data_IF_841272987758
#
_entry.id   IF_841272987758
#
_cell.length_a   1.000
_cell.length_b   1.000
_cell.length_c   1.000
_cell.angle_alpha   90.00
_cell.angle_beta   90.00
_cell.angle_gamma   90.00
#
_symmetry.space_group_name_H-M   'P 1'
#
loop_
_entity.id
_entity.type
_entity.pdbx_description
1 polymer ?
#
# COMPACT_ATOMS: atom_id res chain seq x y z
N UNK A 1 44.40 -47.47 -43.64
CA UNK A 1 44.21 -45.78 -43.22
C UNK A 1 42.62 -46.02 -42.93
N UNK A 2 42.41 -46.41 -41.86
CA UNK A 2 40.87 -45.91 -40.77
C UNK A 2 40.84 -44.51 -40.85
N UNK A 3 39.27 -44.35 -41.28
CA UNK A 3 38.84 -43.06 -40.59
C UNK A 3 38.18 -42.85 -39.40
N UNK A 4 39.05 -41.87 -38.54
CA UNK A 4 38.51 -41.39 -37.24
C UNK A 4 37.23 -40.76 -37.38
N UNK A 5 36.06 -41.49 -36.64
CA UNK A 5 34.39 -40.95 -36.34
C UNK A 5 34.81 -39.93 -35.36
N UNK A 6 34.70 -38.40 -35.44
CA UNK A 6 34.26 -37.62 -34.75
C UNK A 6 33.17 -37.75 -34.29
N UNK A 7 32.80 -37.80 -32.99
CA UNK A 7 32.26 -37.91 -31.64
C UNK A 7 31.39 -36.95 -31.44
N UNK A 8 30.23 -36.58 -31.80
CA UNK A 8 29.72 -35.36 -31.61
C UNK A 8 30.00 -34.88 -30.21
N UNK A 9 29.93 -34.04 -29.55
CA UNK A 9 29.96 -33.20 -27.64
C UNK A 9 28.28 -33.81 -27.44
N UNK A 10 28.71 -34.05 -26.01
CA UNK A 10 27.11 -34.07 -25.79
C UNK A 10 26.43 -32.64 -25.85
N UNK A 11 24.87 -32.88 -26.11
CA UNK A 11 24.42 -31.91 -26.06
C UNK A 11 23.88 -30.85 -24.64
N UNK A 12 24.80 -29.73 -24.52
CA UNK A 12 24.04 -29.01 -23.63
C UNK A 12 22.27 -29.26 -23.17
N UNK A 13 21.48 -30.07 -22.01
CA UNK A 13 20.49 -30.11 -21.95
C UNK A 13 20.19 -28.77 -21.18
N UNK A 14 19.76 -28.13 -21.92
CA UNK A 14 18.44 -27.01 -21.52
C UNK A 14 17.84 -27.00 -20.90
N UNK A 15 18.19 -26.90 -19.08
CA UNK A 15 17.50 -26.65 -18.33
C UNK A 15 16.31 -26.09 -18.33
N UNK A 16 15.17 -26.59 -18.63
CA UNK A 16 13.68 -26.24 -18.71
C UNK A 16 13.81 -25.17 -17.29
N UNK A 17 13.71 -24.04 -17.60
CA UNK A 17 13.65 -23.13 -16.41
C UNK A 17 12.13 -23.20 -16.31
N UNK A 18 11.15 -23.74 -15.34
CA UNK A 18 10.25 -23.29 -14.36
C UNK A 18 9.69 -22.13 -14.71
N UNK A 19 8.32 -21.86 -15.23
CA UNK A 19 7.41 -20.76 -15.62
C UNK A 19 6.97 -20.89 -14.49
N UNK A 20 6.00 -19.40 -14.03
CA UNK A 20 4.94 -19.44 -13.30
C UNK A 20 4.16 -17.83 -13.97
N UNK A 21 2.90 -18.27 -13.42
CA UNK A 21 1.96 -17.29 -13.74
C UNK A 21 2.04 -15.44 -13.10
N UNK A 22 2.05 -14.70 -14.32
CA UNK A 22 2.25 -13.01 -13.57
C UNK A 22 0.96 -12.88 -14.72
N UNK A 23 0.84 -11.31 -13.99
CA UNK A 23 0.63 -10.00 -14.50
C UNK A 23 1.06 -9.41 -15.39
N UNK A 24 0.81 -8.82 -16.64
CA UNK A 24 1.79 -8.26 -17.01
C UNK A 24 1.14 -7.31 -18.11
N UNK A 25 2.10 -6.16 -17.72
CA UNK A 25 1.75 -4.63 -18.21
C UNK A 25 2.75 -4.15 -19.44
N UNK A 26 1.88 -3.81 -21.06
CA UNK A 26 3.12 -3.95 -21.95
C UNK A 26 3.32 -2.13 -21.96
N UNK A 27 2.04 -1.83 -21.87
CA UNK A 27 2.47 -0.18 -21.78
C UNK A 27 1.55 0.31 -20.99
N UNK A 28 1.64 2.03 -20.54
CA UNK A 28 0.84 2.49 -20.05
C UNK A 28 -0.69 2.67 -20.63
N UNK A 29 -2.03 2.72 -19.47
CA UNK A 29 -3.33 1.98 -20.17
C UNK A 29 -4.37 2.27 -19.01
N UNK A 30 -5.46 2.04 -19.41
CA UNK A 30 -6.34 1.65 -18.73
C UNK A 30 -6.35 0.30 -17.96
N UNK A 31 -7.05 -0.32 -17.24
CA UNK A 31 -6.99 -1.65 -16.56
C UNK A 31 -6.79 -2.81 -17.46
N UNK A 32 -7.77 -2.73 -19.02
CA UNK A 32 -7.13 -3.49 -19.99
C UNK A 32 -5.89 -3.77 -20.44
N UNK A 33 -4.54 -3.15 -20.11
CA UNK A 33 -3.34 -3.40 -20.41
C UNK A 33 -2.75 -4.52 -19.20
N UNK A 34 -3.79 -4.75 -18.13
CA UNK A 34 -2.94 -5.92 -17.48
C UNK A 34 -3.38 -7.49 -18.20
N UNK A 35 -2.78 -7.79 -18.02
CA UNK A 35 -2.74 -9.22 -19.06
C UNK A 35 -2.29 -10.44 -18.28
N UNK A 36 -2.92 -11.42 -17.99
CA UNK A 36 -2.31 -12.71 -17.85
C UNK A 36 -1.26 -13.06 -18.68
N UNK A 37 -0.25 -13.98 -17.82
CA UNK A 37 1.07 -14.34 -18.82
C UNK A 37 1.59 -15.25 -17.88
N UNK A 38 2.61 -16.06 -18.60
CA UNK A 38 3.77 -16.84 -18.30
C UNK A 38 4.99 -16.33 -18.41
N UNK A 39 5.51 -16.77 -17.33
CA UNK A 39 6.96 -15.95 -17.39
C UNK A 39 8.18 -16.68 -16.59
N UNK A 40 9.21 -16.74 -17.27
CA UNK A 40 10.41 -17.56 -15.93
C UNK A 40 10.42 -16.96 -14.47
N UNK A 41 10.46 -17.65 -13.54
CA UNK A 41 10.32 -17.66 -12.53
C UNK A 41 12.00 -16.94 -12.15
N UNK A 42 11.97 -16.08 -11.52
CA UNK A 42 12.98 -15.29 -11.68
C UNK A 42 13.83 -16.07 -9.90
N UNK A 43 15.31 -15.86 -10.28
CA UNK A 43 16.20 -16.16 -9.44
C UNK A 43 16.55 -15.13 -8.48
N UNK A 44 16.78 -15.33 -7.10
CA UNK A 44 17.30 -14.06 -6.32
C UNK A 44 18.59 -13.88 -6.23
N UNK A 45 19.38 -12.78 -6.66
CA UNK A 45 20.32 -12.03 -7.21
C UNK A 45 21.22 -11.73 -5.06
N UNK A 46 22.64 -11.13 -5.21
CA UNK A 46 22.92 -11.12 -3.94
C UNK A 46 22.44 -10.12 -3.09
N UNK A 47 22.11 -10.63 -1.03
CA UNK A 47 21.49 -10.26 -0.87
C UNK A 47 19.52 -9.95 -0.91
N UNK A 48 19.13 -10.84 -1.83
CA UNK A 48 17.50 -11.12 -1.76
C UNK A 48 16.92 -12.26 -1.80
N UNK A 49 16.06 -12.27 -1.67
CA UNK A 49 14.97 -13.42 -1.32
C UNK A 49 13.83 -13.98 -2.19
N UNK A 50 13.91 -15.20 -3.04
CA UNK A 50 12.55 -15.69 -3.79
C UNK A 50 11.79 -16.09 -3.09
N UNK A 51 10.18 -15.10 -3.47
CA UNK A 51 8.95 -15.28 -1.80
C UNK A 51 8.38 -15.88 -3.40
N UNK A 52 7.85 -17.22 -2.63
CA UNK A 52 6.28 -17.47 -3.15
C UNK A 52 5.23 -17.00 -2.63
N UNK A 53 4.31 -16.40 -3.10
CA UNK A 53 3.72 -15.31 -3.19
C UNK A 53 2.15 -16.23 -2.61
N UNK A 54 1.58 -15.96 -1.42
CA UNK A 54 0.52 -16.53 -0.79
C UNK A 54 -0.93 -15.52 -1.56
N UNK A 55 -0.19 -14.24 -1.51
CA UNK A 55 -1.17 -13.02 -2.05
C UNK A 55 -0.59 -11.96 -2.12
N UNK A 56 -1.33 -11.29 -3.07
CA UNK A 56 -0.57 -9.73 -3.31
C UNK A 56 -1.88 -8.90 -3.24
N UNK A 57 -1.22 -7.79 -2.98
CA UNK A 57 -1.98 -6.46 -2.24
C UNK A 57 -2.21 -5.76 -3.63
N UNK A 58 -2.64 -5.36 -3.82
CA UNK A 58 -3.87 -4.35 -4.96
C UNK A 58 -4.17 -2.83 -4.11
N UNK A 59 -2.93 -2.01 -4.95
CA UNK A 59 -2.88 -0.29 -4.29
C UNK A 59 -3.38 0.87 -5.45
N UNK A 60 -3.08 1.99 -4.52
CA UNK A 60 -3.51 3.16 -5.84
C UNK A 60 -2.69 3.50 -6.50
N UNK A 61 -1.39 3.21 -5.86
CA UNK A 61 0.17 3.42 -6.28
C UNK A 61 0.35 2.38 -7.54
N UNK A 62 -0.05 1.25 -7.57
CA UNK A 62 -0.27 0.32 -9.06
C UNK A 62 -0.70 1.16 -9.62
N UNK A 63 -2.25 1.43 -10.04
CA UNK A 63 -2.99 2.11 -10.69
C UNK A 63 -2.06 3.26 -11.34
N UNK A 64 -1.49 4.21 -10.08
CA UNK A 64 -0.51 5.55 -11.09
C UNK A 64 0.29 4.99 -11.93
N UNK A 65 1.25 3.90 -11.39
CA UNK A 65 2.12 2.97 -12.17
C UNK A 65 1.54 2.95 -13.74
N UNK A 66 0.51 2.21 -13.88
CA UNK A 66 -0.34 1.69 -14.67
C UNK A 66 -0.51 3.04 -15.62
N UNK A 67 -1.18 3.68 -15.20
CA UNK A 67 -1.36 4.53 -15.69
C UNK A 67 -0.27 5.47 -16.25
N UNK A 68 0.65 5.92 -16.15
CA UNK A 68 1.62 6.57 -16.39
C UNK A 68 1.83 8.25 -15.33
N UNK A 69 0.88 7.89 -14.48
CA UNK A 69 0.98 9.12 -13.50
C UNK A 69 2.36 9.44 -12.94
N UNK A 70 2.57 8.12 -12.77
CA UNK A 70 3.81 7.83 -11.94
C UNK A 70 5.00 7.17 -12.65
N UNK A 71 5.96 7.37 -13.13
CA UNK A 71 6.92 7.00 -14.49
C UNK A 71 7.11 5.72 -13.67
N UNK A 72 6.97 4.73 -15.10
CA UNK A 72 7.44 3.62 -15.11
C UNK A 72 7.94 3.13 -16.39
N UNK A 73 9.00 1.92 -16.36
CA UNK A 73 9.21 1.18 -17.36
C UNK A 73 8.24 0.44 -17.95
N UNK A 74 8.08 0.37 -19.16
CA UNK A 74 7.21 -0.93 -19.75
C UNK A 74 8.01 -1.78 -20.36
N UNK A 75 7.92 -3.22 -20.53
CA UNK A 75 7.01 -4.01 -20.20
C UNK A 75 7.11 -3.80 -18.52
N UNK A 76 6.16 -4.31 -17.97
CA UNK A 76 6.88 -4.81 -16.64
C UNK A 76 5.51 -5.65 -16.02
N UNK A 77 5.72 -6.30 -14.58
CA UNK A 77 4.71 -6.84 -13.82
C UNK A 77 4.22 -5.72 -12.80
N UNK A 78 2.96 -5.55 -12.54
CA UNK A 78 2.52 -4.73 -11.61
C UNK A 78 2.83 -5.11 -9.86
N UNK A 79 2.72 -4.42 -8.76
CA UNK A 79 2.63 -4.48 -7.59
C UNK A 79 4.21 -4.71 -6.47
N UNK A 80 3.81 -4.17 -5.74
CA UNK A 80 5.31 -3.76 -4.54
C UNK A 80 4.53 -4.87 -3.31
N UNK A 81 3.44 -5.13 -2.85
CA UNK A 81 3.14 -5.83 -1.62
C UNK A 81 2.67 -7.11 -1.73
N UNK A 82 3.06 -7.92 -0.65
CA UNK A 82 2.76 -9.67 -0.84
C UNK A 82 3.06 -9.80 0.12
N UNK A 83 2.79 -11.17 0.88
CA UNK A 83 3.07 -12.00 1.46
C UNK A 83 3.19 -13.54 0.85
N UNK A 84 4.08 -13.99 1.23
CA UNK A 84 4.50 -15.72 1.13
C UNK A 84 5.50 -16.55 2.38
N UNK A 85 6.16 -16.85 1.68
CA UNK A 85 6.80 -18.26 2.02
C UNK A 85 8.54 -17.65 1.11
N UNK A 86 9.56 -18.00 1.61
CA UNK A 86 10.65 -17.79 1.01
C UNK A 86 11.09 -19.41 0.43
N UNK A 87 11.14 -19.11 -1.09
CA UNK A 87 11.28 -20.54 -1.61
C UNK A 87 13.07 -20.52 -1.69
N UNK A 88 13.53 -19.86 -2.04
CA UNK A 88 14.90 -19.59 -2.31
C UNK A 88 15.79 -18.33 -1.40
N UNK A 89 17.21 -18.55 -1.51
CA UNK A 89 17.66 -17.03 -0.64
C UNK A 89 18.95 -16.48 -1.76
N UNK A 90 19.21 -15.69 -1.92
CA UNK A 90 20.51 -15.59 -2.67
C UNK A 90 21.58 -15.24 -2.19
N UNK A 91 23.13 -14.88 -2.51
CA UNK A 91 24.07 -14.87 -2.08
C UNK A 91 24.14 -13.99 -0.62
N UNK A 92 24.63 -14.08 -0.12
CA UNK A 92 25.09 -12.75 1.35
C UNK A 92 23.71 -12.50 2.32
N UNK A 93 22.61 -13.63 2.17
CA UNK A 93 21.79 -13.57 3.13
C UNK A 93 21.73 -14.49 4.15
N UNK A 94 21.69 -13.98 5.33
CA UNK A 94 21.94 -14.82 6.65
C UNK A 94 20.72 -14.81 7.60
N UNK A 95 19.76 -13.87 7.26
CA UNK A 95 18.89 -13.70 8.28
C UNK A 95 17.46 -14.52 8.03
N UNK A 96 17.46 -15.54 7.00
CA UNK A 96 16.46 -15.80 6.09
C UNK A 96 16.75 -17.08 5.55
N UNK A 97 15.39 -17.97 5.76
CA UNK A 97 16.22 -19.73 5.32
C UNK A 97 14.60 -20.28 4.09
N UNK A 98 14.55 -20.66 3.48
CA UNK A 98 13.42 -21.33 2.77
C UNK A 98 12.60 -21.60 4.03
N UNK A 99 11.34 -21.49 3.69
CA UNK A 99 10.18 -21.89 4.59
C UNK A 99 10.20 -20.66 5.19
N UNK A 100 10.95 -19.74 5.29
CA UNK A 100 10.50 -18.49 6.67
C UNK A 100 9.10 -17.75 5.79
N UNK A 101 8.66 -17.30 7.27
CA UNK A 101 7.18 -16.67 6.21
C UNK A 101 7.27 -15.05 6.17
N UNK A 102 7.49 -14.31 5.16
CA UNK A 102 7.80 -12.76 4.62
C UNK A 102 6.58 -12.10 4.31
N UNK A 103 6.58 -10.65 4.69
CA UNK A 103 5.93 -9.92 4.02
C UNK A 103 6.85 -8.77 3.49
N UNK A 104 6.19 -7.87 2.61
CA UNK A 104 6.64 -6.98 1.87
C UNK A 104 5.95 -5.66 1.40
N UNK A 105 6.35 -4.55 1.35
CA UNK A 105 5.92 -3.34 0.27
C UNK A 105 6.66 -3.15 -0.55
N UNK A 106 7.60 -3.69 -0.44
CA UNK A 106 8.91 -2.77 -1.13
C UNK A 106 9.23 -3.68 -2.34
N UNK A 107 8.37 -4.73 -2.27
CA UNK A 107 9.10 -6.13 -3.72
C UNK A 107 8.80 -5.07 -5.04
N UNK A 108 9.48 -5.77 -6.22
CA UNK A 108 9.37 -5.78 -7.74
C UNK A 108 8.38 -7.02 -8.34
N UNK A 109 7.23 -6.20 -8.72
CA UNK A 109 6.24 -7.55 -9.24
C UNK A 109 5.87 -8.90 -9.20
N UNK A 110 4.71 -7.93 -7.76
CA UNK A 110 3.97 -9.52 -7.14
C UNK A 110 2.63 -9.52 -7.37
N UNK A 111 2.23 -9.04 -8.97
CA UNK A 111 1.51 -9.53 -9.49
C UNK A 111 1.98 -10.97 -10.05
N UNK A 112 2.36 -11.70 -9.70
CA UNK A 112 2.67 -12.90 -9.64
C UNK A 112 2.73 -14.10 -9.24
N UNK A 113 2.98 -15.32 -9.39
CA UNK A 113 3.43 -16.72 -8.40
C UNK A 113 4.82 -16.20 -7.15
N UNK A 114 5.39 -15.72 -7.80
CA UNK A 114 6.42 -15.67 -7.24
C UNK A 114 7.31 -13.95 -7.46
N UNK A 115 7.84 -13.55 -6.34
CA UNK A 115 8.47 -12.03 -6.57
C UNK A 115 10.06 -11.86 -5.52
N UNK A 116 10.78 -11.39 -6.76
CA UNK A 116 12.37 -11.02 -5.69
C UNK A 116 12.09 -10.09 -5.00
N UNK A 117 12.41 -10.33 -3.73
CA UNK A 117 12.59 -8.90 -2.67
C UNK A 117 14.03 -9.17 -2.34
N UNK A 118 14.88 -7.62 -1.67
CA UNK A 118 15.85 -7.42 -0.80
C UNK A 118 15.65 -7.75 0.38
N UNK A 119 16.45 -8.88 0.81
CA UNK A 119 16.01 -9.49 2.06
C UNK A 119 16.08 -8.28 3.59
N UNK A 120 16.29 -6.94 3.08
CA UNK A 120 16.42 -6.06 4.34
C UNK A 120 15.20 -5.21 3.65
N UNK A 121 14.40 -5.88 2.70
CA UNK A 121 13.04 -5.03 2.78
C UNK A 121 11.77 -6.03 2.78
N UNK A 122 11.72 -7.04 3.58
CA UNK A 122 11.00 -8.24 4.01
C UNK A 122 11.18 -8.01 5.07
N UNK A 123 9.89 -8.16 6.18
CA UNK A 123 9.95 -8.31 7.51
C UNK A 123 9.33 -9.86 7.64
N UNK A 124 9.55 -11.00 9.19
CA UNK A 124 9.14 -11.76 8.70
C UNK A 124 7.95 -11.69 9.47
N UNK A 125 6.87 -12.69 9.26
CA UNK A 125 5.54 -12.10 9.85
C UNK A 125 5.37 -13.28 11.19
N UNK A 126 4.67 -13.00 12.10
CA UNK A 126 4.04 -13.05 13.18
C UNK A 126 3.65 -14.39 12.75
N UNK A 127 4.02 -15.53 14.44
CA UNK A 127 3.43 -16.91 14.44
C UNK A 127 1.63 -16.78 14.62
N UNK A 128 0.79 -17.34 13.83
CA UNK A 128 -0.43 -17.47 13.98
C UNK A 128 -0.74 -16.38 12.61
N UNK A 129 -0.12 -15.17 12.12
CA UNK A 129 -1.11 -14.07 11.49
C UNK A 129 -0.66 -15.29 10.07
N UNK A 130 -2.47 -15.41 9.52
CA UNK A 130 -2.54 -15.74 8.43
C UNK A 130 -2.04 -14.78 7.34
N UNK A 131 -1.08 -15.36 6.10
CA UNK A 131 -0.21 -15.11 5.13
C UNK A 131 -1.56 -13.78 4.15
N UNK A 132 -2.69 -14.26 3.98
CA UNK A 132 -3.24 -13.23 3.21
C UNK A 132 -3.52 -11.97 4.47
N UNK A 133 -3.45 -12.31 5.71
CA UNK A 133 -3.40 -10.64 6.18
C UNK A 133 -2.33 -10.40 5.87
N UNK A 134 -1.31 -10.60 6.64
CA UNK A 134 -0.02 -10.36 6.36
C UNK A 134 0.60 -9.77 4.63
N UNK A 135 -0.45 -10.18 3.96
CA UNK A 135 -0.20 -9.32 2.65
C UNK A 135 -1.08 -8.42 2.29
N UNK A 136 -2.10 -8.01 2.92
CA UNK A 136 -2.65 -7.15 3.39
C UNK A 136 -2.42 -5.84 3.75
N UNK A 137 -1.56 -5.97 5.15
CA UNK A 137 -1.20 -5.16 6.07
C UNK A 137 0.20 -4.17 5.43
N UNK A 138 1.33 -4.81 4.62
CA UNK A 138 2.02 -3.80 4.69
C UNK A 138 2.32 -2.61 4.13
N UNK A 139 1.43 -2.17 3.31
CA UNK A 139 1.68 -0.96 2.72
C UNK A 139 0.54 0.39 3.19
N UNK A 140 -0.52 -0.49 3.42
CA UNK A 140 -1.46 0.58 4.04
C UNK A 140 -0.87 0.44 5.56
N UNK A 141 -0.53 -0.27 6.33
CA UNK A 141 -0.29 -0.21 7.70
C UNK A 141 0.91 0.50 7.80
N UNK A 142 1.97 0.53 7.03
CA UNK A 142 3.44 1.27 6.91
C UNK A 142 2.59 3.09 6.75
N UNK A 143 2.43 2.97 5.42
CA UNK A 143 1.51 4.31 5.63
C UNK A 143 0.63 4.97 6.19
N UNK A 144 -0.30 4.18 7.20
CA UNK A 144 -0.83 4.91 8.00
C UNK A 144 -0.11 4.83 8.97
N UNK A 145 0.87 4.49 9.71
CA UNK A 145 2.15 4.15 10.77
C UNK A 145 3.35 5.77 10.62
N UNK A 146 3.33 5.70 8.98
CA UNK A 146 4.40 7.23 9.36
C UNK A 146 3.97 8.30 9.14
N UNK A 147 2.11 8.21 8.80
CA UNK A 147 1.68 9.21 8.64
C UNK A 147 1.37 10.18 10.01
N UNK A 148 0.80 8.84 10.91
CA UNK A 148 0.72 9.18 12.36
C UNK A 148 2.11 9.34 13.18
N UNK A 149 3.05 8.77 13.03
CA UNK A 149 4.18 8.80 14.14
C UNK A 149 5.52 10.36 13.21
N UNK A 150 5.33 10.68 11.45
CA UNK A 150 6.39 11.11 11.59
C UNK A 150 5.75 12.44 10.65
N UNK A 151 4.76 12.56 10.11
CA UNK A 151 4.31 13.32 9.46
C UNK A 151 3.12 14.41 9.85
N UNK A 152 2.38 13.66 10.90
CA UNK A 152 2.35 14.72 12.32
C UNK A 152 1.99 13.65 13.48
N UNK A 153 2.61 14.04 14.12
CA UNK A 153 2.94 13.18 15.48
C UNK A 153 1.43 13.22 16.09
N UNK A 154 1.03 12.15 16.13
CA UNK A 154 -0.36 12.29 16.63
C UNK A 154 -0.64 11.84 18.08
N UNK A 155 -1.20 12.73 19.27
CA UNK A 155 -1.39 11.94 20.85
C UNK A 155 -2.60 12.12 21.04
N UNK A 156 -2.84 12.10 22.58
CA UNK A 156 -3.82 12.23 22.91
C UNK A 156 -4.24 14.05 22.97
N UNK A 157 -5.71 13.90 22.59
CA UNK A 157 -6.28 15.90 22.46
C UNK A 157 -5.86 15.94 20.88
N UNK A 158 -5.18 15.17 19.91
CA UNK A 158 -5.28 15.60 18.62
C UNK A 158 -6.71 14.88 17.74
N UNK A 159 -7.14 16.22 17.10
CA UNK A 159 -8.32 15.84 16.20
C UNK A 159 -7.91 16.55 14.64
N UNK A 160 -8.49 14.85 14.17
CA UNK A 160 -7.58 14.87 12.63
C UNK A 160 -9.21 14.39 12.44
N UNK A 161 -8.82 14.49 10.49
CA UNK A 161 -9.83 13.95 9.50
C UNK A 161 -8.91 13.01 8.97
N UNK A 162 -9.69 11.94 8.48
CA UNK A 162 -9.07 11.15 7.64
C UNK A 162 -10.18 10.85 6.66
N UNK A 163 -9.91 11.19 4.87
CA UNK A 163 -10.25 10.86 4.16
C UNK A 163 -10.41 9.77 3.30
N UNK A 164 -11.68 9.11 2.94
CA UNK A 164 -12.06 7.53 2.38
C UNK A 164 -11.74 6.56 3.59
N UNK A 165 -12.27 6.77 5.03
CA UNK A 165 -12.34 6.03 6.14
C UNK A 165 -12.41 4.58 6.35
N UNK A 166 -13.31 3.77 5.07
CA UNK A 166 -13.59 2.55 5.07
C UNK A 166 -12.96 1.89 4.01
N UNK A 167 -11.66 2.87 3.65
CA UNK A 167 -10.67 2.41 2.61
C UNK A 167 -9.61 1.60 3.47
N UNK A 168 -8.72 1.36 2.63
CA UNK A 168 -7.64 0.03 3.48
C UNK A 168 -6.48 1.01 4.28
N UNK A 169 -6.65 1.93 3.35
CA UNK A 169 -5.24 3.04 4.79
C UNK A 169 -6.21 3.55 6.05
N UNK A 170 -7.57 3.98 5.26
CA UNK A 170 -8.25 4.84 6.15
C UNK A 170 -8.68 3.84 7.50
N UNK A 171 -9.17 2.84 7.36
CA UNK A 171 -9.62 2.31 8.28
C UNK A 171 -8.42 1.42 9.12
N UNK A 172 -7.17 1.91 8.74
CA UNK A 172 -5.99 1.18 9.58
C UNK A 172 -5.44 2.79 10.62
N UNK A 173 -5.78 3.63 9.73
CA UNK A 173 -5.57 5.38 10.19
C UNK A 173 -6.47 5.49 11.22
N UNK A 174 -7.46 4.92 11.31
CA UNK A 174 -8.23 5.50 12.04
C UNK A 174 -8.26 4.37 13.78
N UNK A 175 -8.22 3.33 13.35
CA UNK A 175 -7.31 2.52 14.95
C UNK A 175 -6.37 2.48 15.49
N UNK A 176 -5.03 2.94 14.53
CA UNK A 176 -3.69 3.53 14.88
C UNK A 176 -4.06 4.89 15.77
N UNK A 177 -5.26 5.67 15.41
CA UNK A 177 -4.87 7.00 15.81
C UNK A 177 -5.93 7.19 17.23
N UNK A 178 -7.22 6.03 17.65
CA UNK A 178 -7.96 6.01 18.46
C UNK A 178 -6.80 4.79 19.42
N UNK A 179 -6.05 4.23 18.88
CA UNK A 179 -5.00 4.11 19.69
C UNK A 179 -3.88 4.83 20.28
N UNK A 180 -4.27 5.75 20.23
CA UNK A 180 -3.21 6.87 20.37
C UNK A 180 -4.05 8.15 21.14
N UNK A 181 -5.42 7.99 21.65
CA UNK A 181 -6.50 8.56 22.32
C UNK A 181 -6.83 10.01 21.52
N UNK A 182 -6.38 9.96 20.11
CA UNK A 182 -7.24 11.25 18.79
C UNK A 182 -8.72 10.93 18.93
N UNK A 183 -9.16 12.48 18.78
CA UNK A 183 -10.55 12.50 17.68
C UNK A 183 -10.59 12.66 16.35
N UNK A 184 -11.73 11.32 16.65
CA UNK A 184 -11.01 11.12 14.48
C UNK A 184 -12.33 10.93 13.97
N UNK A 185 -12.70 11.80 13.25
CA UNK A 185 -13.37 12.83 12.24
C UNK A 185 -13.06 11.97 11.04
N UNK A 186 -13.68 11.52 10.14
CA UNK A 186 -13.48 10.89 8.83
C UNK A 186 -14.80 10.76 7.58
N UNK A 187 -14.89 10.83 6.59
CA UNK A 187 -14.96 10.99 5.30
C UNK A 187 -15.25 9.66 4.35
N UNK A 188 -16.43 9.35 4.36
CA UNK A 188 -17.52 8.01 3.21
C UNK A 188 -18.32 8.11 2.51
N UNK A 189 -18.79 7.69 1.53
CA UNK A 189 -19.51 7.63 0.52
C UNK A 189 -20.43 6.72 0.49
N UNK A 190 -20.70 5.90 1.49
CA UNK A 190 -22.14 5.68 1.59
C UNK A 190 -22.52 4.70 3.09
N UNK A 191 -24.01 4.33 3.31
CA UNK A 191 -24.13 4.09 4.78
C UNK A 191 -23.49 2.49 4.84
N UNK A 192 -23.06 1.81 4.06
CA UNK A 192 -21.98 0.42 4.35
C UNK A 192 -20.96 0.70 4.83
N UNK A 193 -20.21 1.88 3.94
CA UNK A 193 -19.04 2.52 4.46
C UNK A 193 -19.00 3.18 5.72
N UNK A 194 -20.14 3.79 5.93
CA UNK A 194 -20.18 4.42 7.52
C UNK A 194 -19.93 3.86 8.55
N UNK A 195 -20.74 2.19 8.31
CA UNK A 195 -20.98 1.45 9.12
C UNK A 195 -19.46 0.50 9.75
N UNK A 196 -18.75 0.66 8.98
CA UNK A 196 -17.09 0.02 8.72
C UNK A 196 -16.33 1.31 9.41
N UNK A 197 -16.20 2.23 8.88
CA UNK A 197 -15.60 3.61 9.53
C UNK A 197 -15.80 3.49 11.28
N UNK A 198 -16.82 3.64 11.46
CA UNK A 198 -17.74 3.70 12.76
C UNK A 198 -17.38 2.31 13.61
N UNK A 199 -17.06 0.89 13.46
CA UNK A 199 -16.83 0.18 13.20
C UNK A 199 -15.59 -0.09 14.23
N UNK A 200 -14.14 0.82 13.09
CA UNK A 200 -12.98 0.57 13.19
C UNK A 200 -12.63 1.91 14.43
N UNK A 201 -13.63 2.72 14.98
CA UNK A 201 -13.44 3.62 16.06
C UNK A 201 -13.56 4.90 16.03
N UNK A 202 -13.89 5.76 14.47
CA UNK A 202 -14.15 6.65 14.15
C UNK A 202 -14.65 7.62 14.70
N UNK A 203 -14.72 9.03 16.05
CA UNK A 203 -15.77 9.15 16.68
C UNK A 203 -16.98 9.98 15.52
N UNK A 204 -16.59 10.35 14.38
CA UNK A 204 -17.79 11.64 13.51
C UNK A 204 -17.51 10.95 12.05
N UNK A 205 -18.39 10.56 11.75
CA UNK A 205 -18.43 9.73 10.36
C UNK A 205 -19.33 10.77 9.65
N UNK A 206 -18.92 11.70 8.34
CA UNK A 206 -18.99 12.46 7.96
C UNK A 206 -19.38 12.50 6.10
N UNK A 207 -20.36 12.84 5.44
CA UNK A 207 -20.36 12.58 4.22
C UNK A 207 -18.99 13.36 3.31
N UNK A 208 -18.69 13.62 1.98
CA UNK A 208 -18.06 14.66 0.86
C UNK A 208 -18.65 16.12 0.99
N UNK A 209 -19.99 16.27 0.99
CA UNK A 209 -20.72 17.23 0.71
C UNK A 209 -20.09 18.30 1.82
N UNK A 210 -20.35 17.98 3.09
CA UNK A 210 -20.21 19.49 3.92
C UNK A 210 -19.41 19.24 4.63
N UNK A 211 -17.93 18.26 4.64
CA UNK A 211 -17.24 17.58 5.59
C UNK A 211 -16.29 19.06 6.37
N UNK A 212 -16.45 19.87 5.45
CA UNK A 212 -15.30 21.29 6.48
C UNK A 212 -16.02 21.98 7.16
N UNK A 213 -17.46 22.31 7.20
CA UNK A 213 -18.16 22.74 7.90
C UNK A 213 -18.29 21.83 9.16
N UNK A 214 -18.68 21.12 8.92
CA UNK A 214 -19.11 19.82 9.76
C UNK A 214 -17.64 19.75 10.89
N UNK A 215 -16.62 19.49 10.08
CA UNK A 215 -15.50 19.91 10.86
C UNK A 215 -15.10 20.66 11.73
N UNK A 216 -15.18 21.87 11.23
CA UNK A 216 -15.02 23.11 12.06
C UNK A 216 -16.42 23.50 13.34
N UNK A 217 -17.47 22.93 12.94
CA UNK A 217 -18.69 22.94 13.48
C UNK A 217 -18.60 21.50 14.99
N UNK A 218 -17.75 20.65 14.64
CA UNK A 218 -17.40 19.56 15.86
C UNK A 218 -15.94 19.68 16.52
N UNK A 219 -15.58 20.87 15.79
CA UNK A 219 -14.28 21.95 16.99
C UNK A 219 -14.58 22.78 17.50
N UNK A 220 -15.85 23.01 17.60
CA UNK A 220 -16.20 24.63 17.88
C UNK A 220 -15.48 25.93 17.36
N UNK A 221 -15.46 25.31 15.71
CA UNK A 221 -15.18 27.05 15.32
C UNK A 221 -13.30 26.40 14.81
N UNK A 222 -12.32 26.13 15.14
CA UNK A 222 -11.12 26.53 15.28
C UNK A 222 -10.48 25.40 13.91
N UNK A 223 -11.43 24.02 13.44
CA UNK A 223 -11.01 23.20 12.90
C UNK A 223 -9.81 21.66 13.13
N UNK A 224 -9.78 21.13 12.71
CA UNK A 224 -8.77 19.82 12.91
C UNK A 224 -7.14 20.32 12.71
N UNK A 225 -6.66 19.49 13.53
CA UNK A 225 -4.97 19.31 13.91
C UNK A 225 -4.23 19.20 12.36
N UNK A 226 -5.17 17.96 11.77
CA UNK A 226 -4.44 17.27 10.32
C UNK A 226 -5.50 16.81 9.78
N UNK A 227 -5.16 16.86 8.40
CA UNK A 227 -6.23 15.95 7.59
C UNK A 227 -4.99 15.16 6.75
N UNK A 228 -5.32 13.45 6.41
CA UNK A 228 -4.84 12.89 5.87
C UNK A 228 -5.60 12.67 4.61
N UNK A 229 -5.37 12.91 3.48
CA UNK A 229 -5.73 12.92 2.19
C UNK A 229 -5.38 12.25 1.25
N UNK A 230 -5.91 11.03 0.86
CA UNK A 230 -5.75 10.23 -0.09
C UNK A 230 -6.38 10.34 -1.36
N UNK A 231 -7.34 11.25 -0.93
CA UNK A 231 -8.57 11.31 -2.50
C UNK A 231 -7.82 12.32 -3.34
N UNK A 232 -7.15 13.33 -2.85
CA UNK A 232 -6.41 14.51 -4.20
C UNK A 232 -8.07 15.62 -4.40
N UNK A 233 -8.12 15.29 -6.06
CA UNK A 233 -8.33 16.62 -6.73
C UNK A 233 -10.05 17.34 -5.54
N UNK A 234 -10.61 16.39 -5.75
CA UNK A 234 -12.40 16.45 -5.35
C UNK A 234 -12.59 16.59 -3.47
N UNK A 235 -10.87 16.72 -3.18
CA UNK A 235 -11.09 16.88 -1.00
C UNK A 235 -10.47 17.58 -1.01
N UNK A 236 -9.16 18.04 -1.58
CA UNK A 236 -8.25 19.42 -1.32
C UNK A 236 -8.39 20.82 -1.21
N UNK A 237 -9.83 21.46 -1.22
CA UNK A 237 -10.01 22.87 -1.21
C UNK A 237 -10.65 22.14 0.43
N UNK A 238 -11.51 21.55 0.26
CA UNK A 238 -11.95 21.48 1.62
C UNK A 238 -11.05 20.88 3.07
N UNK A 239 -10.20 19.99 2.39
CA UNK A 239 -9.62 19.46 3.16
C UNK A 239 -8.38 20.69 4.10
N UNK A 240 -8.07 21.52 3.09
CA UNK A 240 -7.56 22.95 3.80
C UNK A 240 -8.30 23.83 4.58
N UNK A 241 -9.79 23.96 4.21
CA UNK A 241 -10.34 24.75 4.99
C UNK A 241 -11.29 24.20 6.36
N UNK A 242 -11.03 22.75 6.36
CA UNK A 242 -10.93 21.89 7.33
C UNK A 242 -9.93 22.64 8.68
N UNK A 243 -8.81 22.52 7.90
CA UNK A 243 -7.58 22.96 9.31
C UNK A 243 -8.23 23.82 10.27
N UNK A 244 -7.65 24.25 11.32
CA UNK A 244 -6.90 24.82 11.94
C UNK A 244 -6.31 25.78 11.67
N UNK A 245 -5.60 26.97 12.42
CA UNK A 245 -4.19 27.88 12.08
C UNK A 245 -3.47 27.17 12.28
N UNK A 246 -2.14 27.12 11.68
CA UNK A 246 -1.08 26.31 11.20
C UNK A 246 -1.17 24.63 11.61
N UNK A 247 -2.25 23.92 11.15
CA UNK A 247 -2.72 22.29 11.02
C UNK A 247 -1.56 22.16 9.97
N UNK A 248 -2.00 20.73 9.64
CA UNK A 248 -1.36 20.27 8.79
C UNK A 248 -2.11 18.82 7.64
N UNK A 249 -2.17 19.48 6.02
CA UNK A 249 -2.69 18.60 5.26
C UNK A 249 -1.74 17.88 4.47
N UNK A 250 -2.08 16.51 4.89
CA UNK A 250 -0.71 15.61 4.22
C UNK A 250 -1.45 14.47 3.69
N UNK A 251 -1.05 15.57 2.08
CA UNK A 251 -1.61 15.04 0.58
C UNK A 251 -1.12 13.47 0.19
N UNK A 252 -1.41 12.23 0.48
CA UNK A 252 -0.37 11.34 0.46
C UNK A 252 -1.31 10.35 -1.02
N UNK A 253 -2.23 10.78 -1.23
CA UNK A 253 -3.06 9.91 -2.66
C UNK A 253 -3.47 10.84 -3.55
N UNK A 254 -4.12 10.35 -4.44
CA UNK A 254 -4.57 11.16 -5.71
C UNK A 254 -6.13 9.93 -5.82
N UNK A 255 -6.63 9.47 -5.20
CA UNK A 255 -7.74 8.71 -5.82
C UNK A 255 -8.83 9.45 -6.77
N UNK A 256 -8.98 10.95 -6.71
CA UNK A 256 -9.82 11.44 -8.00
C UNK A 256 -8.90 12.59 -8.80
N UNK A 257 -7.76 11.82 -8.56
CA UNK A 257 -6.65 12.90 -9.72
C UNK A 257 -6.31 13.82 -8.92
N UNK A 258 -4.94 14.09 -9.59
CA UNK A 258 -3.73 15.03 -9.23
C UNK A 258 -4.52 16.55 -8.29
N UNK A 259 -3.58 17.01 -7.79
CA UNK A 259 -4.38 18.33 -7.50
C UNK A 259 -3.70 19.48 -8.61
N UNK A 260 -4.64 20.10 -8.67
CA UNK A 260 -4.12 21.56 -9.31
C UNK A 260 -2.73 22.21 -8.79
N UNK A 261 -1.90 22.68 -10.05
CA UNK A 261 -0.89 23.71 -9.13
C UNK A 261 -1.97 25.19 -8.09
N UNK A 262 -1.20 24.98 -7.08
CA UNK A 262 -1.74 26.10 -6.09
C UNK A 262 -0.76 27.37 -6.00
N UNK A 263 -1.38 28.44 -5.55
CA UNK A 263 -0.91 29.67 -5.23
C UNK A 263 -0.18 28.80 -3.59
N UNK A 264 1.25 29.75 -3.50
CA UNK A 264 1.69 29.37 -1.71
C UNK A 264 1.08 30.33 -0.85
N UNK A 265 0.77 31.31 -1.45
CA UNK A 265 0.04 32.69 -0.41
C UNK A 265 -0.98 31.84 0.00
N UNK A 266 -1.84 30.95 -0.10
CA UNK A 266 -3.37 30.62 -0.39
C UNK A 266 -2.99 29.75 1.44
N UNK A 267 -1.78 29.04 1.40
CA UNK A 267 -1.79 28.21 2.80
C UNK A 267 -1.78 29.34 4.15
N UNK A 268 -0.72 30.70 3.42
CA UNK A 268 -0.72 31.98 4.64
C UNK A 268 -2.34 32.15 4.89
N UNK A 269 -2.94 32.46 3.83
CA UNK A 269 -4.54 32.42 4.23
C UNK A 269 -5.21 31.66 5.28
N UNK A 270 -5.07 30.73 4.55
CA UNK A 270 -6.13 29.54 5.45
C UNK A 270 -4.79 29.24 6.86
N UNK A 271 -4.09 30.16 7.34
CA UNK A 271 -3.62 30.60 8.83
C UNK A 271 -2.48 29.54 9.19
N UNK A 272 -1.28 29.92 7.54
CA UNK A 272 -0.44 29.05 7.84
C UNK A 272 -0.11 27.68 7.71
N UNK A 273 -1.20 26.79 7.33
CA UNK A 273 -0.70 25.91 7.25
C UNK A 273 -0.02 24.85 6.15
N UNK A 274 0.17 24.02 6.71
CA UNK A 274 1.30 23.46 6.13
C UNK A 274 1.19 22.22 5.66
N UNK A 275 1.44 22.23 4.30
CA UNK A 275 1.03 21.25 3.32
C UNK A 275 2.43 20.32 2.41
N UNK A 276 2.22 18.69 3.01
CA UNK A 276 2.85 18.17 2.78
C UNK A 276 2.50 16.81 1.64
N UNK A 277 3.44 16.08 0.75
CA UNK A 277 3.31 15.52 -0.02
C UNK A 277 3.92 14.14 0.21
N UNK A 278 3.88 13.19 1.51
CA UNK A 278 4.68 12.23 1.73
C UNK A 278 4.33 10.59 1.06
N UNK A 279 5.84 10.00 0.46
CA UNK A 279 6.05 9.39 0.03
C UNK A 279 6.69 8.03 0.63
N UNK A 280 5.83 7.12 1.12
CA UNK A 280 6.48 5.78 1.66
C UNK A 280 8.32 5.50 1.76
N UNK A 281 8.73 5.87 0.56
CA UNK A 281 10.32 5.16 0.37
C UNK A 281 11.12 6.15 1.31
N UNK A 282 10.48 7.57 1.62
CA UNK A 282 11.39 8.42 2.04
C UNK A 282 11.46 8.26 4.11
N UNK A 283 10.30 7.37 4.53
CA UNK A 283 10.23 7.21 5.33
C UNK A 283 10.56 5.80 5.76
N UNK A 284 11.26 4.89 4.70
CA UNK A 284 11.42 3.76 4.97
C UNK A 284 13.04 3.84 4.27
N UNK A 285 13.96 4.61 4.20
CA UNK A 285 15.01 4.52 3.90
C UNK A 285 16.24 4.41 4.57
N UNK A 286 16.05 3.81 5.95
CA UNK A 286 17.41 3.28 6.30
C UNK A 286 16.36 1.84 7.27
N UNK A 287 17.82 0.97 7.24
CA UNK A 287 17.56 -0.63 7.95
C UNK A 287 16.44 -0.27 9.14
N UNK A 288 17.00 0.11 9.99
CA UNK A 288 16.33 0.52 11.38
C UNK A 288 14.85 1.15 11.05
N UNK A 289 15.03 2.07 10.54
CA UNK A 289 13.66 2.70 10.44
C UNK A 289 12.45 1.73 9.38
N UNK A 290 12.79 1.14 9.08
CA UNK A 290 11.99 0.22 8.27
C UNK A 290 11.87 -1.10 8.93
N UNK A 291 13.10 -1.41 9.69
CA UNK A 291 12.21 -2.56 10.70
C UNK A 291 11.32 -2.24 11.44
N UNK A 292 11.66 -0.93 12.58
CA UNK A 292 10.80 -0.21 13.61
C UNK A 292 9.63 -0.30 13.00
N UNK A 293 8.92 0.29 11.91
CA UNK A 293 8.04 0.25 11.44
C UNK A 293 7.22 -0.71 11.19
N UNK A 294 7.82 -1.95 9.92
CA UNK A 294 7.57 -3.28 9.62
C UNK A 294 7.07 -3.84 11.29
N UNK A 295 7.94 -3.76 12.56
CA UNK A 295 7.46 -4.46 13.96
C UNK A 295 6.32 -3.76 14.57
N UNK A 296 6.09 -2.48 14.52
CA UNK A 296 5.27 -2.14 15.08
C UNK A 296 3.64 -2.59 13.95
N UNK A 297 3.70 -2.08 12.90
CA UNK A 297 2.42 -2.52 12.12
C UNK A 297 2.25 -4.06 12.09
N UNK A 298 3.49 -5.25 11.84
CA UNK A 298 2.80 -6.54 11.79
C UNK A 298 2.86 -7.26 13.22
N UNK A 299 3.48 -6.76 14.78
CA UNK A 299 3.35 -6.86 16.15
C UNK A 299 1.88 -6.20 16.55
N UNK A 300 1.68 -5.41 15.80
CA UNK A 300 -0.08 -5.00 16.30
C UNK A 300 -1.18 -5.77 15.83
N UNK A 301 -1.14 -5.95 14.39
CA UNK A 301 -1.57 -7.16 13.90
C UNK A 301 -1.74 -8.96 14.22
N UNK A 302 -0.14 -9.30 14.57
CA UNK A 302 -0.20 -10.28 15.87
C UNK A 302 -1.03 -10.00 16.62
N UNK A 303 -0.73 -9.41 17.61
CA UNK A 303 -1.15 -9.07 18.73
C UNK A 303 -2.72 -8.92 18.70
N UNK A 304 -3.35 -8.88 17.37
CA UNK A 304 -4.94 -8.71 16.99
C UNK A 304 -5.03 -7.36 17.92
N UNK A 305 -4.46 -6.07 17.82
CA UNK A 305 -4.82 -4.77 18.19
C UNK A 305 -5.33 -3.90 16.82
N UNK A 306 -4.32 -4.45 15.98
CA UNK A 306 -4.94 -3.72 14.63
C UNK A 306 -5.57 -4.83 13.48
N UNK A 307 -6.78 -4.75 13.43
CA UNK A 307 -7.35 -5.56 12.02
C UNK A 307 -7.23 -4.82 11.09
N UNK A 308 -7.06 -5.66 10.19
CA UNK A 308 -6.69 -5.53 8.68
C UNK A 308 -7.47 -6.13 7.84
N UNK A 309 -8.56 -5.58 7.72
CA UNK A 309 -9.71 -5.85 6.54
C UNK A 309 -9.58 -5.98 5.54
N UNK A 310 -9.49 -7.54 4.90
CA UNK A 310 -9.88 -8.14 3.89
C UNK A 310 -11.00 -7.87 2.80
N UNK A 311 -11.40 -6.66 2.14
CA UNK A 311 -12.65 -6.47 1.54
C UNK A 311 -13.06 -7.37 -0.07
N UNK A 312 -12.17 -7.66 -0.02
CA UNK A 312 -11.96 -9.03 -1.51
C UNK A 312 -10.68 -9.38 -1.80
N UNK A 313 -11.05 -10.96 -2.54
CA UNK A 313 -9.98 -11.46 -2.91
C UNK A 313 -10.24 -11.91 -4.28
N UNK A 314 -9.65 -11.90 -5.27
CA UNK A 314 -9.57 -12.18 -6.22
C UNK A 314 -9.08 -13.08 -6.97
N UNK A 315 -8.67 -13.96 -7.95
CA UNK A 315 -7.71 -14.64 -8.73
C UNK A 315 -6.58 -13.98 -9.10
N UNK A 316 -5.33 -14.26 -9.60
CA UNK A 316 -4.39 -13.20 -10.46
C UNK A 316 -4.79 -13.02 -11.09
N UNK A 317 -5.39 -13.81 -11.95
CA UNK A 317 -5.69 -13.43 -13.51
C UNK A 317 -6.83 -12.35 -14.15
N UNK A 318 -7.61 -12.08 -12.78
CA UNK A 318 -8.49 -10.91 -12.51
C UNK A 318 -7.93 -9.37 -12.01
N UNK A 319 -6.39 -9.56 -12.25
CA UNK A 319 -6.21 -8.00 -11.68
C UNK A 319 -6.21 -6.75 -12.25
N UNK A 320 -6.69 -7.03 -13.49
CA UNK A 320 -7.80 -5.84 -14.35
C UNK A 320 -8.75 -5.31 -13.74
N UNK A 321 -9.86 -6.17 -13.32
CA UNK A 321 -11.00 -6.13 -12.43
C UNK A 321 -10.91 -5.80 -11.09
N UNK A 322 -9.82 -5.85 -10.31
CA UNK A 322 -9.40 -5.57 -8.93
C UNK A 322 -9.35 -3.89 -9.09
N UNK A 323 -8.36 -4.04 -10.40
CA UNK A 323 -8.04 -1.95 -10.17
C UNK A 323 -9.54 -1.69 -11.01
N UNK A 324 -10.65 -1.67 -11.52
CA UNK A 324 -11.63 -1.17 -11.96
C UNK A 324 -12.61 -1.28 -10.91
N UNK A 325 -12.38 -2.10 -9.69
CA UNK A 325 -12.87 -1.92 -8.40
C UNK A 325 -12.83 -0.73 -7.55
N UNK A 326 -11.25 -0.53 -7.48
CA UNK A 326 -10.33 -0.10 -6.82
C UNK A 326 -10.35 1.96 -7.24
N UNK A 327 -10.63 1.99 -8.72
CA UNK A 327 -10.84 2.98 -8.96
C UNK A 327 -12.05 3.20 -9.18
N UNK A 328 -13.28 2.33 -9.31
CA UNK A 328 -14.39 2.85 -9.44
C UNK A 328 -15.43 3.15 -7.84
N UNK A 329 -14.20 2.92 -6.62
CA UNK A 329 -14.72 3.03 -5.33
C UNK A 329 -15.64 2.17 -4.86
N UNK A 330 -15.40 0.91 -5.44
CA UNK A 330 -16.35 -0.40 -5.02
C UNK A 330 -16.02 -0.94 -3.99
N UNK A 331 -14.57 -0.76 -3.37
CA UNK A 331 -13.94 -1.63 -2.30
C UNK A 331 -13.85 -1.07 -0.93
N UNK A 332 -14.08 -2.22 0.17
CA UNK A 332 -13.48 -1.59 1.20
C UNK A 332 -12.77 -2.34 1.90
N UNK A 333 -11.45 -2.05 2.52
CA UNK A 333 -10.16 -2.19 3.14
C UNK A 333 -9.55 -2.52 1.93
N UNK A 334 -9.11 -3.86 2.11
CA UNK A 334 -7.69 -4.40 1.26
C UNK A 334 -8.36 -5.31 -0.09
N UNK A 335 -7.77 -4.76 -1.00
CA UNK A 335 -8.13 -6.33 -1.95
C UNK A 335 -6.84 -6.85 -2.66
N UNK A 336 -7.04 -8.31 -2.41
CA UNK A 336 -5.87 -9.26 -2.73
C UNK A 336 -5.72 -10.06 -4.00
N UNK A 337 -4.94 -9.73 -4.67
CA UNK A 337 -4.84 -11.53 -5.63
C UNK A 337 -4.70 -12.74 -5.52
N UNK A 338 -4.58 -13.70 -5.41
CA UNK A 338 -4.45 -14.78 -5.06
C UNK A 338 -4.23 -15.78 -6.14
N UNK A 339 -2.33 -16.17 -6.20
CA UNK A 339 -2.03 -16.42 -7.43
C UNK A 339 -2.22 -18.03 -7.90
#
# INVERSE_FOLDING_TARGET
MHPATLRAPPGTLMRMTATMRAVHARQAGGPEVLRPTELPVPQPGEGELLLRLAATGVNFVDTYRRTGLYPMAFPHVPGAEGAGTVEAVGPGVTDWEPGDRAATAEASGTYAEYAVVRADRAAKVPEGVDLRVAAAAPLQGLTAQYLLTSVHPVDDGTTLLVHAGAGGVGLLLIQLAKARGATVLTTVGSPEKRALAAAAGADHVLGYDDFAERAKELTGGEGVDVVYDGVGRSTFDGSLASLRPRGTLALFGNASGPVDPIDPLRLMRQGSVLLTRPTMGDFLRTRIERAWRYAEVLGAVGAGTLDVRIGAELPLADAAEAHRALEGRRTTGKVLLVP
#
